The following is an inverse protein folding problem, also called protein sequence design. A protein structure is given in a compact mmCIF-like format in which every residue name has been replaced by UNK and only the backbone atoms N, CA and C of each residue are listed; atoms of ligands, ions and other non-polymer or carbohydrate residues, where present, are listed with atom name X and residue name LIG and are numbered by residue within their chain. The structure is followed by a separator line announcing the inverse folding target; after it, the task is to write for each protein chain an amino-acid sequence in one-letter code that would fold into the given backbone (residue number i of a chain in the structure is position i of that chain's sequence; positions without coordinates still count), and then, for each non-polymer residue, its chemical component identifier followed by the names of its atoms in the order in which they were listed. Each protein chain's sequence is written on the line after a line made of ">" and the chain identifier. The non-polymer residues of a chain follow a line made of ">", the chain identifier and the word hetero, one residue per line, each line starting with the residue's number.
data_IF_827563489409
#
_entry.id   IF_827563489409
#
_cell.length_a   1.000
_cell.length_b   1.000
_cell.length_c   1.000
_cell.angle_alpha   90.00
_cell.angle_beta   90.00
_cell.angle_gamma   90.00
#
_symmetry.space_group_name_H-M   'P 1'
#
loop_
_entity.id
_entity.type
_entity.pdbx_description
1 polymer ?
#
# COMPACT_ATOMS: atom_id res chain seq x y z
N UNK A 1 38.08 -19.14 -31.09
CA UNK A 1 39.29 -19.81 -31.15
C UNK A 1 39.36 -19.45 -29.77
N UNK A 2 40.84 -20.70 -29.03
CA UNK A 2 41.09 -20.35 -27.75
C UNK A 2 40.76 -18.95 -27.05
N UNK A 3 40.57 -19.43 -25.49
CA UNK A 3 40.74 -20.52 -24.19
C UNK A 3 39.38 -20.17 -23.30
N UNK A 4 39.05 -21.47 -22.89
CA UNK A 4 40.00 -22.72 -22.04
C UNK A 4 40.86 -22.07 -20.78
N UNK A 5 40.23 -22.40 -19.71
CA UNK A 5 40.12 -23.49 -18.34
C UNK A 5 41.09 -23.55 -17.65
N UNK A 6 41.25 -22.77 -16.65
CA UNK A 6 42.06 -23.40 -15.16
C UNK A 6 41.25 -24.11 -14.13
N UNK A 7 41.14 -25.20 -13.72
CA UNK A 7 40.99 -26.38 -12.80
C UNK A 7 42.55 -26.63 -12.19
N UNK A 8 42.24 -26.83 -10.82
CA UNK A 8 43.54 -28.12 -10.46
C UNK A 8 43.73 -26.97 -9.12
N UNK A 9 44.64 -27.20 -7.52
CA UNK A 9 44.60 -29.07 -7.33
C UNK A 9 44.31 -28.46 -5.69
N UNK A 10 43.59 -29.52 -4.88
CA UNK A 10 43.51 -29.83 -3.28
C UNK A 10 44.84 -29.42 -3.04
N UNK A 11 44.27 -29.37 -1.40
CA UNK A 11 45.26 -29.98 -0.43
C UNK A 11 44.30 -29.67 0.98
N UNK A 12 44.01 -31.39 1.26
CA UNK A 12 43.66 -31.95 2.45
C UNK A 12 44.72 -31.56 3.76
N UNK A 13 44.27 -31.85 5.08
CA UNK A 13 45.07 -31.83 6.08
C UNK A 13 43.75 -31.68 6.91
N UNK A 14 43.53 -32.89 7.95
CA UNK A 14 42.83 -33.28 8.87
C UNK A 14 43.90 -33.19 10.51
N UNK A 15 43.08 -32.95 11.41
CA UNK A 15 43.43 -33.17 12.97
C UNK A 15 43.92 -31.73 13.43
N UNK A 16 43.33 -32.02 14.87
CA UNK A 16 44.04 -31.49 15.83
C UNK A 16 43.28 -31.06 16.87
N UNK A 17 42.23 -31.62 17.43
CA UNK A 17 41.91 -31.11 18.59
C UNK A 17 42.66 -30.90 19.87
N UNK A 18 42.38 -29.79 20.21
CA UNK A 18 43.17 -29.28 21.74
C UNK A 18 41.76 -28.71 22.64
N UNK A 19 41.18 -29.33 23.36
CA UNK A 19 40.57 -28.71 24.53
C UNK A 19 41.82 -27.87 25.56
N UNK A 20 41.58 -26.81 25.55
CA UNK A 20 42.27 -25.89 26.61
C UNK A 20 41.30 -24.73 26.76
N UNK A 21 40.83 -24.59 28.33
CA UNK A 21 39.41 -23.92 28.51
C UNK A 21 40.37 -22.83 29.09
N UNK A 22 39.63 -21.76 28.74
CA UNK A 22 39.61 -20.24 28.87
C UNK A 22 38.58 -19.65 29.31
N UNK A 23 37.86 -18.90 30.23
CA UNK A 23 36.87 -17.98 31.34
C UNK A 23 36.44 -17.14 29.40
N UNK A 24 35.02 -17.24 29.40
CA UNK A 24 34.72 -16.19 28.49
C UNK A 24 35.03 -14.87 29.16
N UNK A 25 35.80 -13.88 29.30
CA UNK A 25 36.07 -12.88 29.80
C UNK A 25 34.63 -12.34 28.53
N UNK A 26 33.96 -11.73 29.60
CA UNK A 26 32.99 -10.91 28.92
C UNK A 26 33.58 -9.41 27.90
N UNK A 27 33.77 -9.43 27.09
CA UNK A 27 33.72 -8.49 26.07
C UNK A 27 32.70 -7.78 25.64
N UNK A 28 32.23 -6.49 26.65
CA UNK A 28 31.01 -5.73 26.07
C UNK A 28 31.32 -5.39 24.89
N UNK A 29 31.03 -5.62 23.60
CA UNK A 29 30.92 -5.11 22.43
C UNK A 29 29.81 -4.30 22.25
N UNK A 30 30.09 -3.16 22.84
CA UNK A 30 29.70 -1.43 22.32
C UNK A 30 29.21 -1.86 21.17
N UNK A 31 28.14 -2.05 20.31
CA UNK A 31 27.61 -2.48 19.23
C UNK A 31 26.02 -2.51 18.92
N UNK A 32 25.77 -0.90 18.71
CA UNK A 32 25.08 -0.78 17.49
C UNK A 32 23.32 -1.60 17.78
N UNK A 33 23.01 -1.02 18.79
CA UNK A 33 21.17 -1.60 19.32
C UNK A 33 20.49 -0.24 19.98
N UNK A 34 21.28 0.54 20.29
CA UNK A 34 20.84 2.09 20.87
C UNK A 34 20.32 3.05 19.94
N UNK A 35 19.36 2.71 19.02
CA UNK A 35 19.68 3.78 17.40
C UNK A 35 17.67 4.21 17.55
N UNK A 36 16.94 3.12 18.66
CA UNK A 36 15.97 3.66 17.98
C UNK A 36 14.39 3.46 19.20
N UNK A 37 15.01 3.72 20.26
CA UNK A 37 14.13 3.33 21.46
C UNK A 37 14.21 5.01 21.76
N UNK A 38 12.95 5.54 21.09
CA UNK A 38 12.64 7.03 21.52
C UNK A 38 11.96 6.86 22.32
N UNK A 39 12.61 7.56 23.80
CA UNK A 39 12.76 7.51 25.04
C UNK A 39 11.14 8.17 25.60
N UNK A 40 10.41 7.64 26.15
CA UNK A 40 8.79 7.70 26.16
C UNK A 40 9.54 9.51 27.44
N UNK A 41 7.99 10.64 27.02
CA UNK A 41 8.68 11.55 27.78
C UNK A 41 8.69 11.57 28.79
N UNK A 42 9.60 12.50 29.22
CA UNK A 42 10.15 12.73 31.13
C UNK A 42 8.57 13.50 31.38
N UNK A 43 8.03 13.18 32.37
CA UNK A 43 6.61 13.91 33.43
C UNK A 43 6.46 15.15 33.20
N UNK A 44 5.55 15.83 32.59
CA UNK A 44 5.82 16.89 32.30
C UNK A 44 6.01 17.86 31.06
N UNK A 45 6.66 17.54 30.31
CA UNK A 45 6.76 18.02 28.85
C UNK A 45 5.04 18.41 27.81
N UNK A 46 4.55 19.96 27.93
CA UNK A 46 2.94 20.28 27.48
C UNK A 46 3.71 19.45 25.66
N UNK A 47 2.88 18.87 25.31
CA UNK A 47 2.65 18.36 23.93
C UNK A 47 1.46 19.03 23.09
N UNK A 48 1.69 20.04 22.23
CA UNK A 48 0.63 20.16 20.91
C UNK A 48 0.55 19.77 19.84
N UNK A 49 -0.74 19.26 19.20
CA UNK A 49 -1.01 18.95 17.78
C UNK A 49 -0.70 20.08 16.88
N UNK A 50 -0.04 20.21 15.75
CA UNK A 50 -0.22 21.88 15.01
C UNK A 50 0.07 21.04 13.78
N UNK A 51 -0.65 21.99 12.92
CA UNK A 51 -0.81 21.48 10.70
C UNK A 51 0.96 22.65 10.93
N UNK A 52 0.98 21.55 9.97
CA UNK A 52 2.62 22.15 9.24
C UNK A 52 2.51 23.38 8.66
N UNK A 53 1.22 24.10 7.94
CA UNK A 53 1.44 25.13 7.64
C UNK A 53 0.98 26.35 8.27
N UNK A 54 0.24 26.02 9.57
CA UNK A 54 -0.16 26.96 10.14
C UNK A 54 1.13 27.22 11.52
N UNK A 55 1.80 26.02 11.58
CA UNK A 55 3.12 26.33 12.79
C UNK A 55 3.70 26.76 11.96
N UNK A 56 3.99 27.06 10.45
CA UNK A 56 5.49 27.54 9.84
C UNK A 56 4.98 29.25 10.41
N UNK A 57 3.82 29.31 9.61
CA UNK A 57 3.02 30.39 9.83
C UNK A 57 2.87 31.61 11.14
N UNK A 58 2.72 30.75 12.14
CA UNK A 58 2.68 30.94 13.64
C UNK A 58 4.19 31.53 14.11
N UNK A 59 5.65 30.97 13.16
CA UNK A 59 6.95 30.83 13.56
C UNK A 59 7.25 29.67 14.74
N UNK A 60 6.52 28.98 15.09
CA UNK A 60 6.38 27.68 15.43
C UNK A 60 7.42 26.63 15.10
N UNK A 61 7.48 26.72 13.86
CA UNK A 61 8.58 25.89 12.81
C UNK A 61 8.81 26.80 12.14
N UNK A 62 10.09 26.50 11.58
CA UNK A 62 11.25 26.61 10.47
C UNK A 62 11.03 25.06 9.90
N UNK A 63 10.53 25.48 8.33
CA UNK A 63 10.35 24.15 7.77
C UNK A 63 11.19 24.33 6.38
N UNK A 64 12.00 23.64 5.79
CA UNK A 64 12.50 23.99 4.41
C UNK A 64 12.32 22.24 3.95
N UNK A 65 11.87 22.51 2.74
CA UNK A 65 11.46 21.31 2.04
C UNK A 65 12.12 21.61 0.49
N UNK A 66 12.98 20.27 0.35
CA UNK A 66 13.83 19.55 -1.13
C UNK A 66 14.18 18.51 -1.83
N UNK A 67 13.73 18.61 -3.18
CA UNK A 67 13.81 17.63 -3.64
C UNK A 67 14.40 16.34 -3.74
N UNK A 68 13.63 15.14 -3.82
CA UNK A 68 14.36 13.83 -3.23
C UNK A 68 14.08 12.48 -4.28
N UNK A 69 14.01 13.56 -5.67
CA UNK A 69 13.90 12.49 -6.96
C UNK A 69 12.07 12.79 -7.05
N UNK A 70 12.00 11.60 -8.02
CA UNK A 70 10.98 12.02 -8.24
C UNK A 70 9.36 11.42 -7.59
N UNK A 71 9.95 10.52 -6.61
CA UNK A 71 8.48 10.26 -6.09
C UNK A 71 8.53 10.52 -4.52
N UNK A 72 9.17 11.95 -4.24
CA UNK A 72 9.86 12.25 -2.84
C UNK A 72 9.78 13.60 -2.86
N UNK A 73 9.63 14.54 -1.74
CA UNK A 73 9.97 15.49 -1.13
C UNK A 73 10.81 15.38 0.56
N UNK A 74 11.94 15.97 0.60
CA UNK A 74 12.80 16.15 1.94
C UNK A 74 12.35 16.94 2.34
N UNK A 75 11.52 16.73 4.15
CA UNK A 75 10.95 17.76 4.85
C UNK A 75 12.35 17.73 6.06
N UNK A 76 13.22 19.05 5.95
CA UNK A 76 13.25 19.04 6.98
C UNK A 76 12.99 20.11 7.91
N UNK A 77 12.30 19.19 9.45
CA UNK A 77 11.39 20.21 9.96
C UNK A 77 11.97 20.38 11.51
N UNK A 78 11.98 21.65 11.71
CA UNK A 78 12.65 22.34 13.19
C UNK A 78 12.01 23.02 13.90
N UNK A 79 11.64 22.29 14.98
CA UNK A 79 10.75 22.48 15.88
C UNK A 79 11.42 24.46 17.04
N UNK A 80 11.06 25.17 16.96
CA UNK A 80 11.52 26.84 17.21
C UNK A 80 10.52 26.58 18.79
N UNK A 81 9.69 26.16 19.04
CA UNK A 81 8.81 26.34 20.31
C UNK A 81 9.33 25.86 21.63
N UNK A 82 8.86 25.93 22.81
CA UNK A 82 9.44 25.38 23.54
C UNK A 82 8.32 24.30 24.08
N UNK A 83 7.36 24.02 23.57
CA UNK A 83 6.43 22.41 23.74
C UNK A 83 6.79 21.46 22.36
N UNK A 84 6.41 20.34 23.30
CA UNK A 84 7.18 19.37 22.53
C UNK A 84 5.41 19.20 21.01
N UNK A 85 5.56 19.01 19.87
CA UNK A 85 4.91 19.08 18.84
C UNK A 85 4.67 18.07 17.84
N UNK A 86 3.35 17.63 17.49
CA UNK A 86 2.77 16.72 17.36
C UNK A 86 2.44 17.33 15.84
N UNK A 87 3.84 16.79 14.64
CA UNK A 87 3.36 18.13 13.73
C UNK A 87 2.33 17.12 12.54
N UNK A 88 1.44 17.98 12.06
CA UNK A 88 0.72 17.11 11.15
C UNK A 88 0.81 17.39 9.66
N UNK A 89 1.04 16.75 8.80
CA UNK A 89 0.97 16.89 7.02
C UNK A 89 -0.16 17.23 6.57
N UNK A 90 -0.41 18.34 6.13
CA UNK A 90 -2.45 17.86 5.70
C UNK A 90 -2.26 17.43 4.43
N UNK A 91 -3.88 16.69 4.06
CA UNK A 91 -3.66 16.76 2.87
C UNK A 91 -3.71 17.54 1.50
N UNK A 92 -3.28 18.09 0.95
CA UNK A 92 -3.33 18.89 -0.27
C UNK A 92 -2.11 19.65 0.37
N UNK A 93 -1.15 19.21 0.52
CA UNK A 93 0.00 20.06 0.74
C UNK A 93 0.95 19.89 -0.48
N UNK A 94 1.28 21.21 -1.11
CA UNK A 94 2.14 21.15 -2.39
C UNK A 94 3.81 21.88 -2.03
N UNK A 95 4.41 21.36 -2.72
CA UNK A 95 5.80 21.83 -2.22
C UNK A 95 6.09 22.58 -3.87
N UNK A 96 6.31 23.79 -3.88
CA UNK A 96 6.04 24.60 -5.08
C UNK A 96 7.00 25.12 -5.19
N UNK A 97 7.30 24.83 -7.09
CA UNK A 97 8.72 25.36 -6.97
C UNK A 97 9.14 26.80 -7.04
N UNK A 98 9.68 27.73 -6.34
CA UNK A 98 9.96 29.23 -6.71
C UNK A 98 10.77 29.62 -8.20
N UNK A 99 9.64 30.65 -8.82
CA UNK A 99 10.00 31.05 -10.12
C UNK A 99 11.20 31.41 -10.24
N UNK A 100 12.20 30.94 -10.98
CA UNK A 100 13.78 31.71 -11.51
C UNK A 100 14.58 30.50 -10.86
N UNK A 101 14.17 29.56 -10.23
CA UNK A 101 15.32 28.38 -9.58
C UNK A 101 15.79 26.84 -10.71
N UNK A 102 15.16 27.56 -11.89
CA UNK A 102 15.45 26.50 -13.12
C UNK A 102 16.62 27.39 -14.02
N UNK A 103 17.69 26.80 -13.56
CA UNK A 103 18.80 27.14 -14.72
C UNK A 103 18.52 26.63 -16.02
N UNK A 104 17.99 27.53 -17.18
CA UNK A 104 17.95 27.28 -18.50
C UNK A 104 16.82 27.06 -19.11
N UNK A 105 16.09 27.66 -19.23
CA UNK A 105 14.74 28.60 -19.39
C UNK A 105 13.64 27.52 -19.29
N UNK A 106 13.78 26.21 -18.88
CA UNK A 106 12.20 24.86 -18.16
C UNK A 106 12.74 25.51 -16.86
N UNK A 107 10.91 25.88 -16.27
CA UNK A 107 10.49 25.83 -14.64
C UNK A 107 10.70 25.01 -13.80
N UNK A 108 10.91 24.97 -12.98
CA UNK A 108 11.20 23.53 -12.05
C UNK A 108 9.84 23.29 -11.29
N UNK A 109 9.71 21.78 -11.22
CA UNK A 109 9.04 21.26 -11.14
C UNK A 109 7.97 21.19 -9.86
N UNK A 110 6.65 21.31 -9.97
CA UNK A 110 6.26 21.85 -8.38
C UNK A 110 5.97 19.91 -8.31
N UNK A 111 5.39 19.79 -6.84
CA UNK A 111 5.03 18.08 -6.46
C UNK A 111 3.80 18.57 -5.39
N UNK A 112 3.17 17.71 -5.46
CA UNK A 112 1.80 17.53 -4.53
C UNK A 112 2.37 16.41 -3.66
N UNK A 113 1.98 16.45 -2.23
CA UNK A 113 2.90 16.09 -1.00
C UNK A 113 1.43 15.13 -0.93
N UNK A 114 2.25 14.02 -0.50
CA UNK A 114 1.16 12.69 0.17
C UNK A 114 1.70 12.32 1.48
N UNK A 115 1.30 11.37 2.65
CA UNK A 115 1.28 11.46 3.69
C UNK A 115 3.04 10.48 3.77
N UNK A 116 3.65 10.92 5.22
CA UNK A 116 4.49 10.32 5.76
C UNK A 116 4.50 8.69 6.64
N UNK A 117 2.96 8.66 6.23
CA UNK A 117 3.14 7.07 7.04
C UNK A 117 3.01 5.71 5.45
N UNK A 118 3.24 6.49 4.71
CA UNK A 118 3.22 5.15 3.53
C UNK A 118 4.95 4.90 3.34
N UNK A 119 4.38 3.23 2.73
CA UNK A 119 5.81 2.85 2.03
C UNK A 119 6.17 3.24 0.76
N UNK A 120 7.77 2.82 0.52
CA UNK A 120 8.08 3.14 -1.01
C UNK A 120 6.81 2.80 -1.97
N UNK A 121 6.32 3.16 -3.16
CA UNK A 121 5.62 3.13 -4.23
C UNK A 121 4.53 3.41 -3.83
N UNK A 122 3.78 3.76 -2.70
CA UNK A 122 2.64 4.10 -2.26
C UNK A 122 1.77 5.91 -2.05
N UNK A 123 1.35 6.43 -1.69
CA UNK A 123 0.79 7.46 -1.34
C UNK A 123 -0.46 7.80 -0.95
N UNK A 124 -0.23 8.79 -0.26
CA UNK A 124 -1.60 9.01 1.36
C UNK A 124 -1.51 8.68 1.75
N UNK A 125 -2.90 8.68 2.88
CA UNK A 125 -2.94 8.10 4.11
C UNK A 125 -4.04 6.73 3.45
N UNK A 126 -3.81 5.48 3.70
CA UNK A 126 -4.84 4.58 3.75
C UNK A 126 -5.65 4.43 5.09
N UNK A 127 -6.84 5.32 4.48
CA UNK A 127 -7.60 5.21 5.80
C UNK A 127 -8.15 3.82 6.12
N UNK A 128 -7.84 2.99 7.11
CA UNK A 128 -8.64 1.89 7.06
C UNK A 128 -10.18 2.04 7.58
N UNK A 129 -10.61 2.00 6.29
CA UNK A 129 -12.42 1.43 6.57
C UNK A 129 -12.10 0.28 7.92
N UNK A 130 -12.64 1.01 9.11
CA UNK A 130 -12.81 0.48 10.21
C UNK A 130 -13.04 -0.67 10.02
N UNK A 131 -12.83 -1.30 11.59
CA UNK A 131 -13.78 -2.78 12.14
C UNK A 131 -13.30 -4.26 11.49
N UNK A 132 -12.17 -4.77 11.36
CA UNK A 132 -11.87 -6.05 11.25
C UNK A 132 -12.82 -6.48 13.01
N UNK A 133 -14.19 -6.85 12.54
CA UNK A 133 -14.64 -7.27 13.55
C UNK A 133 -14.08 -9.17 14.10
N UNK A 134 -13.54 -9.15 15.18
CA UNK A 134 -13.00 -10.25 15.50
C UNK A 134 -11.85 -9.63 16.42
N UNK A 135 -11.53 -9.37 17.45
CA UNK A 135 -10.59 -10.18 18.77
C UNK A 135 -9.78 -8.83 19.22
N UNK A 136 -10.55 -7.43 19.34
CA UNK A 136 -9.78 -6.23 20.39
C UNK A 136 -10.93 -5.81 20.62
N UNK A 137 -10.12 -6.34 22.54
CA UNK A 137 -11.35 -5.52 23.75
C UNK A 137 -10.67 -3.97 24.07
N UNK A 138 -10.40 -3.10 22.78
CA UNK A 138 -9.93 -1.80 23.59
C UNK A 138 -10.49 -0.96 22.37
N UNK A 139 -11.55 -0.06 22.31
CA UNK A 139 -12.16 0.77 21.65
C UNK A 139 -10.87 2.14 20.86
N UNK A 140 -10.52 1.46 20.33
CA UNK A 140 -9.70 2.44 19.56
C UNK A 140 -10.75 3.54 18.85
N UNK A 141 -11.23 4.71 19.82
CA UNK A 141 -11.88 5.62 19.10
C UNK A 141 -11.39 6.28 17.50
N UNK A 142 -11.83 6.75 16.99
CA UNK A 142 -11.04 7.17 15.43
C UNK A 142 -10.46 8.20 16.30
N UNK A 143 -9.22 8.38 16.30
CA UNK A 143 -8.00 9.32 16.53
C UNK A 143 -8.47 10.38 15.43
N UNK A 144 -8.74 11.65 15.18
CA UNK A 144 -9.55 12.26 14.40
C UNK A 144 -7.65 13.16 13.68
N UNK A 145 -6.44 12.14 14.32
CA UNK A 145 -5.25 12.94 14.06
C UNK A 145 -4.55 12.27 12.79
N UNK A 146 -4.75 12.62 11.42
CA UNK A 146 -4.07 11.97 10.69
C UNK A 146 -2.27 11.54 11.29
N UNK A 147 -1.69 11.17 10.50
CA UNK A 147 -0.42 10.82 10.65
C UNK A 147 0.38 11.85 11.02
N UNK A 148 1.12 12.11 12.64
CA UNK A 148 1.82 13.03 13.17
C UNK A 148 3.48 12.94 12.98
N UNK A 149 4.03 13.64 13.34
CA UNK A 149 5.60 13.29 13.16
C UNK A 149 6.04 14.49 14.60
N UNK A 150 6.21 13.29 15.44
CA UNK A 150 6.50 14.04 17.02
C UNK A 150 7.88 14.96 16.73
N UNK A 151 8.17 15.97 16.58
CA UNK A 151 9.00 16.90 17.03
C UNK A 151 9.51 17.34 18.32
N UNK A 152 10.13 16.99 18.81
CA UNK A 152 11.16 17.55 20.40
C UNK A 152 11.05 19.05 20.28
N UNK A 153 11.02 19.90 21.68
CA UNK A 153 11.01 20.89 21.00
C UNK A 153 12.51 21.33 21.22
N UNK A 154 12.85 22.52 20.31
CA UNK A 154 14.45 22.76 19.90
C UNK A 154 14.74 22.11 18.56
N UNK A 155 14.42 20.62 18.92
CA UNK A 155 14.91 19.83 17.62
C UNK A 155 14.65 19.30 15.86
N UNK A 156 15.29 19.22 15.53
CA UNK A 156 15.20 19.23 13.84
C UNK A 156 15.21 17.91 13.91
N UNK A 157 13.71 17.18 12.38
CA UNK A 157 14.14 16.11 12.27
C UNK A 157 13.75 15.95 10.55
N UNK A 158 14.60 15.16 9.91
CA UNK A 158 14.10 15.15 8.50
C UNK A 158 12.89 13.74 8.10
N UNK A 159 12.48 14.08 7.71
CA UNK A 159 11.38 12.91 7.14
C UNK A 159 11.14 12.85 5.32
N UNK A 160 10.96 12.10 5.00
CA UNK A 160 10.90 12.24 3.66
C UNK A 160 9.25 11.39 3.06
N UNK A 161 8.79 12.34 2.19
CA UNK A 161 7.07 12.39 2.08
C UNK A 161 7.29 12.12 0.67
N UNK A 162 5.94 11.25 0.38
CA UNK A 162 5.57 10.43 -0.59
C UNK A 162 5.03 12.01 -1.20
N UNK A 163 5.35 11.98 -3.17
CA UNK A 163 5.06 13.11 -3.53
C UNK A 163 4.79 12.67 -5.39
N UNK A 164 3.69 13.42 -5.50
CA UNK A 164 3.84 13.36 -7.24
C UNK A 164 3.83 14.06 -8.18
N UNK A 165 4.32 14.26 -8.94
CA UNK A 165 4.48 15.69 -9.97
C UNK A 165 3.46 16.14 -10.43
N UNK A 166 3.31 17.40 -10.33
CA UNK A 166 2.65 18.55 -10.71
C UNK A 166 2.06 19.19 -12.01
N UNK A 167 3.66 19.03 -13.05
CA UNK A 167 3.92 19.70 -14.16
C UNK A 167 4.77 18.16 -15.06
N UNK A 168 3.80 18.28 -16.08
CA UNK A 168 3.92 17.43 -17.15
C UNK A 168 5.32 17.78 -17.80
N UNK A 169 6.54 17.02 -18.19
CA UNK A 169 7.66 17.39 -18.76
C UNK A 169 8.68 18.28 -18.38
N UNK A 170 8.05 18.43 -16.90
CA UNK A 170 9.54 19.32 -16.35
C UNK A 170 10.47 18.51 -15.67
N UNK A 171 11.68 18.55 -15.31
CA UNK A 171 13.06 17.61 -14.92
C UNK A 171 12.74 17.04 -13.33
N UNK A 172 13.14 16.05 -13.52
CA UNK A 172 12.77 15.58 -11.78
C UNK A 172 13.72 16.18 -10.99
N UNK A 173 12.89 16.76 -9.58
CA UNK A 173 13.83 17.47 -9.08
C UNK A 173 14.81 16.63 -8.08
N UNK A 174 15.85 17.55 -7.97
CA UNK A 174 16.94 17.10 -6.99
C UNK A 174 17.15 17.48 -5.56
N UNK A 175 17.87 17.39 -4.76
CA UNK A 175 17.95 17.88 -3.27
C UNK A 175 18.89 19.34 -3.25
N UNK A 176 19.46 19.94 -4.62
CA UNK A 176 19.62 21.02 -4.74
C UNK A 176 18.34 22.44 -4.94
N UNK A 177 16.90 21.53 -5.75
CA UNK A 177 16.00 21.97 -5.92
C UNK A 177 15.21 22.50 -4.64
N UNK A 178 14.91 23.99 -3.72
CA UNK A 178 14.22 23.76 -2.43
C UNK A 178 12.74 24.58 -3.14
N UNK A 179 11.94 24.04 -2.42
CA UNK A 179 10.36 24.58 -2.72
C UNK A 179 9.84 25.66 -1.34
N UNK A 180 8.52 26.15 -1.95
CA UNK A 180 7.60 26.93 -1.06
C UNK A 180 6.50 25.67 -0.64
N UNK A 181 6.11 25.54 0.43
CA UNK A 181 4.78 24.91 1.05
C UNK A 181 4.13 25.79 0.79
N UNK A 182 2.88 25.00 0.57
CA UNK A 182 1.88 26.24 0.04
C UNK A 182 0.34 24.92 0.29
N UNK A 183 -0.88 25.63 0.21
CA UNK A 183 -2.15 24.62 0.38
C UNK A 183 -2.14 24.87 -0.94
N UNK A 184 -2.89 23.20 -1.86
CA UNK A 184 -2.81 23.44 -3.40
C UNK A 184 -4.56 24.31 -3.84
N UNK A 185 -4.95 25.24 -2.68
CA UNK A 185 -5.96 26.32 -3.11
C UNK A 185 -5.20 26.94 -3.13
N UNK A 186 -4.11 27.88 -2.73
CA UNK A 186 -3.04 28.74 -2.94
C UNK A 186 -2.56 28.07 -4.55
N UNK A 187 -2.19 27.17 -4.56
CA UNK A 187 -1.15 26.73 -6.03
C UNK A 187 -2.28 26.54 -7.24
N UNK A 188 -3.15 26.51 -6.99
CA UNK A 188 -4.20 26.06 -7.87
C UNK A 188 -5.63 26.62 -7.67
N UNK A 189 -6.21 27.02 -9.29
CA UNK A 189 -7.58 27.51 -9.17
C UNK A 189 -8.47 26.91 -9.18
N UNK A 190 -8.67 25.06 -9.91
CA UNK A 190 -9.16 24.49 -10.34
C UNK A 190 -9.43 23.41 -9.19
N UNK A 191 -11.17 23.73 -9.33
CA UNK A 191 -11.58 22.65 -7.73
C UNK A 191 -10.59 21.19 -7.96
N UNK A 192 -10.99 20.52 -9.15
CA UNK A 192 -10.40 18.90 -9.79
C UNK A 192 -9.13 19.21 -9.52
N UNK A 193 -8.54 19.50 -8.99
CA UNK A 193 -7.00 19.49 -8.67
C UNK A 193 -6.83 19.42 -7.18
N UNK A 194 -7.17 20.79 -6.50
CA UNK A 194 -7.96 20.49 -4.82
C UNK A 194 -8.25 19.20 -4.87
N UNK A 195 -9.19 18.71 -4.74
CA UNK A 195 -10.29 17.82 -4.94
C UNK A 195 -9.70 16.61 -4.89
N UNK A 196 -8.53 15.88 -6.37
CA UNK A 196 -7.73 15.06 -6.63
C UNK A 196 -6.76 14.62 -5.58
N UNK A 197 -6.09 15.73 -5.40
CA UNK A 197 -4.75 15.52 -4.33
C UNK A 197 -5.01 16.01 -2.96
N UNK A 198 -6.53 16.07 -2.56
CA UNK A 198 -6.83 15.88 -0.91
C UNK A 198 -7.48 14.34 -0.96
N UNK A 199 -7.79 14.09 -1.96
CA UNK A 199 -8.51 12.73 -2.00
C UNK A 199 -7.80 11.45 -2.00
N UNK A 200 -6.93 11.66 -2.61
CA UNK A 200 -5.61 10.76 -2.63
C UNK A 200 -4.47 10.79 -1.71
N UNK A 201 -4.51 12.03 -1.04
CA UNK A 201 -3.38 12.33 -0.09
C UNK A 201 -4.26 11.42 1.07
N UNK A 202 -5.71 11.42 1.31
CA UNK A 202 -6.30 11.23 2.63
C UNK A 202 -6.82 9.44 2.43
N UNK A 203 -7.18 9.37 1.20
CA UNK A 203 -8.05 7.76 0.94
C UNK A 203 -6.48 6.59 0.35
N UNK A 204 -5.21 7.00 -0.04
CA UNK A 204 -4.28 6.27 -0.26
C UNK A 204 -4.60 5.70 -1.59
N UNK A 205 -3.34 5.59 -2.54
CA UNK A 205 -3.09 4.35 -3.85
C UNK A 205 -1.67 4.30 -3.71
N UNK A 206 -1.24 3.40 -4.89
CA UNK A 206 -0.12 3.81 -5.30
C UNK A 206 0.28 5.22 -5.93
N UNK A 207 1.85 5.22 -5.64
CA UNK A 207 2.17 6.34 -6.54
C UNK A 207 1.90 6.66 -8.28
N UNK A 208 1.66 5.08 -9.23
CA UNK A 208 1.85 5.01 -10.68
C UNK A 208 0.43 5.64 -10.71
N UNK A 209 -0.74 5.21 -10.17
CA UNK A 209 -2.01 6.05 -10.05
C UNK A 209 -2.54 7.48 -9.86
N UNK A 210 -1.46 7.35 -8.35
CA UNK A 210 -1.30 8.97 -8.12
C UNK A 210 -1.06 10.18 -8.86
N UNK A 211 0.31 9.56 -9.31
CA UNK A 211 1.09 11.00 -10.86
C UNK A 211 0.44 10.52 -11.89
N UNK A 212 -0.50 9.63 -12.42
CA UNK A 212 -1.52 9.38 -13.33
C UNK A 212 -2.47 10.25 -13.20
N UNK A 213 -3.34 10.01 -12.38
CA UNK A 213 -4.21 11.11 -12.02
C UNK A 213 -3.66 12.64 -11.92
N UNK A 214 -2.94 13.04 -11.48
CA UNK A 214 -2.11 14.35 -11.16
C UNK A 214 -2.25 14.73 -12.25
N UNK A 215 -1.05 14.20 -13.52
CA UNK A 215 -1.03 14.73 -14.76
C UNK A 215 -2.84 15.01 -15.68
N UNK A 216 -3.60 14.07 -15.21
CA UNK A 216 -4.55 14.49 -15.78
C UNK A 216 -5.08 15.41 -16.03
N UNK A 217 -5.43 15.79 -14.20
CA UNK A 217 -6.36 16.68 -13.88
C UNK A 217 -5.31 18.31 -13.69
N UNK A 218 -4.04 18.30 -13.54
CA UNK A 218 -3.31 19.31 -13.79
C UNK A 218 -2.97 19.87 -15.36
N UNK A 219 -2.80 19.27 -16.10
CA UNK A 219 -1.86 18.91 -17.59
C UNK A 219 -2.53 18.70 -18.56
N UNK A 220 -4.47 18.21 -18.22
CA UNK A 220 -5.01 17.47 -19.51
C UNK A 220 -4.50 16.23 -20.23
N UNK A 221 -3.83 16.14 -19.62
CA UNK A 221 -2.65 14.43 -20.66
C UNK A 221 -3.26 13.73 -20.79
N UNK A 222 -3.47 13.15 -21.67
CA UNK A 222 -4.48 11.80 -22.12
C UNK A 222 -3.68 10.78 -21.41
N UNK A 223 -4.75 9.66 -21.12
CA UNK A 223 -4.13 8.27 -20.61
C UNK A 223 -3.45 7.61 -21.62
N UNK A 224 -4.00 7.43 -23.00
CA UNK A 224 -3.51 6.96 -24.07
C UNK A 224 -2.07 7.80 -24.14
N UNK A 225 -1.73 8.89 -24.08
CA UNK A 225 -0.31 9.34 -24.12
C UNK A 225 0.65 8.90 -23.05
N UNK A 226 -0.24 9.06 -21.80
CA UNK A 226 0.60 8.45 -20.77
C UNK A 226 0.83 6.90 -20.83
N UNK A 227 0.36 5.93 -21.52
CA UNK A 227 0.57 4.65 -21.51
C UNK A 227 1.32 4.34 -22.94
N UNK A 228 1.39 5.56 -23.93
CA UNK A 228 2.73 5.00 -24.86
C UNK A 228 3.93 5.67 -24.31
N UNK A 229 4.12 6.82 -23.71
CA UNK A 229 5.27 7.81 -22.80
C UNK A 229 6.09 7.14 -21.56
N UNK A 230 4.86 6.92 -20.72
CA UNK A 230 5.14 6.91 -19.21
C UNK A 230 5.45 5.43 -18.55
N UNK A 231 5.47 4.67 -19.24
CA UNK A 231 5.37 3.36 -19.35
C UNK A 231 6.44 2.63 -17.87
N UNK A 232 7.91 3.82 -17.91
CA UNK A 232 8.27 3.26 -16.65
C UNK A 232 7.66 3.62 -15.38
N UNK A 233 6.87 4.66 -15.53
CA UNK A 233 6.59 5.53 -14.29
C UNK A 233 5.14 4.93 -13.90
N UNK A 234 4.04 4.22 -14.84
CA UNK A 234 2.80 3.51 -14.41
C UNK A 234 2.86 2.95 -15.46
N UNK A 235 2.26 1.45 -15.32
CA UNK A 235 1.34 0.67 -16.11
C UNK A 235 -0.02 0.46 -16.55
N UNK A 236 -0.62 -0.29 -17.57
CA UNK A 236 -1.83 0.23 -17.91
C UNK A 236 -2.44 -0.09 -16.91
N UNK A 237 -2.60 -1.21 -16.08
CA UNK A 237 -3.83 -1.20 -14.69
C UNK A 237 -3.58 -0.04 -14.09
N UNK A 238 -2.57 0.82 -13.54
CA UNK A 238 -2.78 2.12 -12.88
C UNK A 238 -3.57 3.06 -13.48
N UNK A 239 -3.09 3.13 -15.12
CA UNK A 239 -4.17 4.05 -15.52
C UNK A 239 -5.43 3.98 -15.92
N UNK A 240 -5.55 2.68 -15.55
CA UNK A 240 -7.47 1.77 -15.96
C UNK A 240 -8.11 2.60 -14.20
N UNK A 241 -7.09 2.48 -13.50
CA UNK A 241 -7.19 3.00 -12.15
C UNK A 241 -7.70 4.72 -11.98
N UNK A 242 -6.38 5.33 -12.56
CA UNK A 242 -6.31 6.27 -12.75
C UNK A 242 -7.68 7.27 -13.56
N UNK A 243 -7.89 6.67 -14.49
CA UNK A 243 -9.09 7.07 -15.07
C UNK A 243 -10.55 6.61 -14.39
N UNK A 244 -10.98 5.83 -13.89
CA UNK A 244 -12.13 6.02 -13.43
C UNK A 244 -11.72 6.65 -11.80
N UNK A 245 -10.95 7.11 -11.42
CA UNK A 245 -10.60 8.47 -9.88
C UNK A 245 -10.91 9.29 -11.05
N UNK A 246 -10.20 9.96 -11.56
CA UNK A 246 -10.74 10.82 -12.76
C UNK A 246 -12.16 11.22 -13.12
N UNK A 247 -12.89 9.90 -13.35
CA UNK A 247 -14.43 10.02 -13.60
C UNK A 247 -15.19 10.82 -12.47
N UNK A 248 -14.88 10.01 -11.41
CA UNK A 248 -15.57 10.12 -9.89
C UNK A 248 -15.19 11.44 -9.57
N UNK A 249 -14.01 12.21 -9.88
CA UNK A 249 -13.38 13.64 -9.57
C UNK A 249 -14.41 14.38 -10.20
N UNK A 250 -14.70 13.89 -11.55
CA UNK A 250 -15.50 15.00 -12.44
C UNK A 250 -16.53 14.84 -12.06
N UNK A 251 -17.33 13.96 -11.76
CA UNK A 251 -18.91 13.13 -11.82
C UNK A 251 -19.23 14.07 -10.65
N UNK A 252 -18.22 14.48 -9.14
CA UNK A 252 -19.24 15.22 -8.09
C UNK A 252 -18.88 16.72 -7.94
N UNK A 253 -20.10 17.32 -8.09
CA UNK A 253 -19.48 18.89 -8.54
C UNK A 253 -19.14 19.82 -7.35
N UNK A 254 -18.93 18.67 -6.27
CA UNK A 254 -18.82 19.95 -5.03
C UNK A 254 -16.63 19.50 -4.26
N UNK A 255 -16.11 20.74 -3.75
CA UNK A 255 -14.87 20.78 -3.39
C UNK A 255 -14.69 19.74 -2.18
N UNK A 256 -15.75 18.86 -1.80
CA UNK A 256 -15.63 17.95 -1.22
C UNK A 256 -14.54 17.04 -1.72
N UNK A 257 -14.10 15.64 -0.65
CA UNK A 257 -13.60 14.49 -1.26
C UNK A 257 -14.08 13.26 -2.34
N UNK A 258 -13.40 12.89 -2.96
CA UNK A 258 -14.11 11.77 -3.62
C UNK A 258 -14.61 10.89 -1.93
N UNK A 259 -15.98 10.30 -2.65
CA UNK A 259 -16.66 9.44 -1.81
C UNK A 259 -16.07 8.21 -1.93
N UNK A 260 -15.36 7.89 -0.73
CA UNK A 260 -14.55 6.41 -0.61
C UNK A 260 -15.22 5.36 -0.86
N UNK A 261 -16.44 4.77 -0.68
CA UNK A 261 -17.62 4.22 -0.90
C UNK A 261 -18.08 3.89 -2.21
N UNK A 262 -17.74 5.03 -3.21
CA UNK A 262 -18.15 4.92 -4.85
C UNK A 262 -16.97 4.38 -5.20
N UNK A 263 -15.83 3.96 -4.86
CA UNK A 263 -14.54 3.47 -5.15
C UNK A 263 -14.52 1.63 -4.89
N UNK A 264 -15.14 1.52 -3.90
CA UNK A 264 -15.12 0.07 -3.29
C UNK A 264 -16.37 -0.39 -4.19
N UNK A 265 -17.38 -0.85 -4.42
CA UNK A 265 -18.43 -0.82 -5.37
C UNK A 265 -18.19 -1.39 -6.61
N UNK A 266 -18.79 -2.18 -6.77
CA UNK A 266 -18.98 -2.63 -8.19
C UNK A 266 -17.12 -3.86 -8.90
N UNK A 267 -16.32 -3.68 -7.45
CA UNK A 267 -15.08 -4.53 -7.46
C UNK A 267 -15.15 -6.11 -7.73
N UNK A 268 -15.82 -6.75 -7.18
CA UNK A 268 -15.43 -7.71 -6.59
C UNK A 268 -17.10 -8.51 -6.49
N UNK A 269 -16.67 -9.18 -7.82
CA UNK A 269 -18.06 -10.20 -8.17
C UNK A 269 -17.47 -11.40 -7.65
N UNK A 270 -18.68 -12.49 -7.36
CA UNK A 270 -18.81 -13.44 -6.89
C UNK A 270 -19.80 -14.69 -7.44
N UNK A 271 -19.51 -15.72 -7.98
CA UNK A 271 -20.15 -16.69 -8.17
C UNK A 271 -19.83 -17.90 -7.77
N UNK A 272 -21.18 -18.76 -7.23
CA UNK A 272 -20.86 -19.72 -6.39
C UNK A 272 -21.81 -20.82 -7.31
N UNK A 273 -21.07 -21.88 -7.47
CA UNK A 273 -21.95 -23.36 -8.02
C UNK A 273 -21.60 -24.72 -7.37
N UNK A 274 -22.93 -25.27 -7.59
CA UNK A 274 -22.18 -26.71 -6.70
C UNK A 274 -23.50 -28.02 -8.03
N UNK A 275 -22.22 -28.66 -8.26
CA UNK A 275 -23.31 -29.71 -8.96
C UNK A 275 -23.94 -30.68 -8.42
N UNK A 276 -25.51 -31.08 -8.95
CA UNK A 276 -26.34 -32.14 -8.15
C UNK A 276 -26.79 -31.97 -6.79
N UNK A 277 -26.31 -32.74 -5.99
CA UNK A 277 -27.36 -32.75 -4.81
C UNK A 277 -26.51 -30.89 -3.80
N UNK A 278 -25.14 -30.94 -4.33
CA UNK A 278 -24.86 -29.79 -3.92
C UNK A 278 -25.08 -28.59 -4.21
N UNK A 279 -26.28 -28.25 -4.97
CA UNK A 279 -26.86 -26.84 -6.17
C UNK A 279 -27.61 -25.75 -4.93
N UNK A 280 -28.17 -26.71 -3.78
CA UNK A 280 -29.32 -26.39 -3.15
C UNK A 280 -27.92 -25.38 -1.37
N UNK A 281 -26.96 -26.10 -1.24
CA UNK A 281 -25.69 -25.35 -0.24
C UNK A 281 -25.30 -24.47 -0.70
N UNK A 282 -24.90 -24.64 -2.35
CA UNK A 282 -24.04 -23.61 -3.02
C UNK A 282 -24.94 -22.31 -3.15
N UNK A 283 -26.23 -22.62 -3.44
CA UNK A 283 -27.28 -21.50 -3.72
C UNK A 283 -27.70 -20.44 -1.76
N UNK A 284 -27.72 -21.27 -1.02
CA UNK A 284 -27.25 -21.17 0.22
C UNK A 284 -25.99 -19.78 0.57
N UNK A 285 -24.87 -20.42 0.06
CA UNK A 285 -23.71 -19.85 0.57
C UNK A 285 -23.35 -18.40 -0.42
N UNK A 286 -24.12 -18.87 -1.80
CA UNK A 286 -23.75 -17.62 -2.66
C UNK A 286 -25.13 -16.14 -1.89
N UNK A 287 -26.19 -16.55 -1.66
CA UNK A 287 -27.16 -15.59 -0.61
C UNK A 287 -26.11 -15.04 0.42
N UNK A 288 -25.64 -16.24 1.36
CA UNK A 288 -24.51 -15.56 2.51
C UNK A 288 -23.55 -14.33 1.90
N UNK A 289 -22.91 -15.00 1.16
CA UNK A 289 -22.06 -13.89 0.33
C UNK A 289 -21.93 -12.26 0.06
N UNK A 290 -23.40 -11.81 -0.09
CA UNK A 290 -23.63 -10.81 -0.32
C UNK A 290 -23.28 -9.61 0.96
N UNK A 291 -23.03 -10.32 2.18
CA UNK A 291 -22.90 -9.71 3.82
C UNK A 291 -21.40 -9.65 3.82
N UNK A 292 -20.76 -10.55 3.18
CA UNK A 292 -19.41 -10.40 3.55
C UNK A 292 -17.81 -9.67 2.74
N UNK A 293 -17.42 -9.46 3.07
CA UNK A 293 -16.28 -8.62 2.24
C UNK A 293 -15.01 -9.75 1.37
N UNK A 294 -14.60 -9.31 0.42
CA UNK A 294 -13.35 -10.10 0.48
C UNK A 294 -12.10 -9.61 -0.52
N UNK A 295 -11.27 -9.58 0.08
CA UNK A 295 -10.29 -8.69 -0.18
C UNK A 295 -10.14 -7.10 0.35
N UNK A 296 -10.81 -6.95 1.44
CA UNK A 296 -11.62 -5.97 2.23
C UNK A 296 -12.74 -5.26 1.45
N UNK A 297 -12.78 -5.34 -0.11
CA UNK A 297 -14.02 -5.00 -1.08
C UNK A 297 -15.60 -5.90 -0.50
N UNK A 298 -16.64 -5.23 -0.79
CA UNK A 298 -17.88 -5.71 -0.56
C UNK A 298 -17.82 -6.58 -2.08
N UNK A 299 -18.75 -7.91 -1.98
CA UNK A 299 -18.64 -8.51 -2.44
C UNK A 299 -20.60 -8.52 -3.29
N UNK A 300 -19.99 -8.18 -4.41
CA UNK A 300 -21.60 -8.80 -5.87
C UNK A 300 -21.89 -9.83 -5.77
N UNK A 301 -22.70 -11.08 -5.51
CA UNK A 301 -23.15 -12.04 -5.68
C UNK A 301 -23.68 -12.12 -7.10
N UNK A 302 -23.49 -12.86 -7.73
CA UNK A 302 -24.28 -13.08 -9.47
C UNK A 302 -24.77 -14.22 -9.62
N UNK A 303 -26.03 -14.05 -9.89
CA UNK A 303 -27.18 -15.57 -10.23
C UNK A 303 -26.73 -15.68 -11.88
N UNK A 304 -26.11 -15.50 -12.44
CA UNK A 304 -26.65 -16.08 -14.62
C UNK A 304 -24.70 -16.20 -14.40
N UNK A 305 -25.07 -16.95 -15.47
CA UNK A 305 -23.31 -17.11 -15.75
C UNK A 305 -23.33 -16.38 -17.01
N UNK A 306 -23.44 -15.18 -17.25
CA UNK A 306 -23.20 -14.42 -17.66
C UNK A 306 -22.22 -13.02 -17.33
N UNK A 307 -21.10 -12.79 -17.88
CA UNK A 307 -20.09 -11.76 -17.50
C UNK A 307 -21.00 -10.89 -17.03
N UNK A 308 -20.41 -10.08 -15.75
CA UNK A 308 -20.88 -8.65 -15.44
C UNK A 308 -20.73 -7.66 -16.16
N UNK A 309 -21.35 -6.83 -15.96
CA UNK A 309 -20.78 -5.65 -16.59
C UNK A 309 -20.14 -4.51 -15.26
N UNK A 310 -18.92 -3.82 -15.11
CA UNK A 310 -18.54 -3.10 -14.58
C UNK A 310 -17.85 -1.86 -14.98
N UNK A 311 -18.01 -0.71 -14.34
CA UNK A 311 -17.31 0.11 -14.77
C UNK A 311 -15.48 0.11 -14.68
N UNK A 312 -14.64 0.00 -15.20
CA UNK A 312 -13.45 -0.03 -14.87
C UNK A 312 -13.24 -1.25 -14.25
N UNK A 313 -11.97 -1.62 -13.88
CA UNK A 313 -10.86 -2.78 -13.17
C UNK A 313 -12.17 -3.13 -12.57
N UNK A 314 -12.24 -4.65 -12.41
CA UNK A 314 -12.93 -5.25 -11.24
C UNK A 314 -12.48 -6.86 -11.09
N UNK A 315 -13.44 -7.70 -10.24
CA UNK A 315 -12.41 -9.38 -10.20
C UNK A 315 -14.09 -9.51 -10.47
N UNK A 316 -13.83 -11.08 -11.05
CA UNK A 316 -15.08 -12.15 -10.83
C UNK A 316 -14.33 -13.43 -10.14
N UNK A 317 -14.61 -13.79 -9.05
CA UNK A 317 -14.49 -14.96 -8.52
C UNK A 317 -15.40 -16.37 -8.63
N UNK A 318 -14.78 -16.91 -9.56
CA UNK A 318 -16.00 -17.90 -9.88
C UNK A 318 -15.36 -19.39 -9.07
N UNK A 319 -16.22 -19.90 -8.20
CA UNK A 319 -15.94 -20.99 -7.56
C UNK A 319 -17.04 -21.96 -7.56
N UNK A 320 -16.07 -22.84 -7.75
CA UNK A 320 -17.06 -24.61 -8.04
C UNK A 320 -16.81 -25.68 -7.04
N UNK A 321 -18.09 -25.64 -6.24
CA UNK A 321 -18.06 -26.47 -4.95
C UNK A 321 -18.17 -28.10 -4.76
N UNK A 322 -17.34 -28.74 -4.51
CA UNK A 322 -17.19 -30.48 -4.97
C UNK A 322 -17.11 -30.97 -4.22
N UNK A 323 -17.67 -32.18 -3.21
CA UNK A 323 -17.79 -32.87 -2.65
C UNK A 323 -16.82 -33.98 -2.57
N UNK A 324 -15.73 -34.08 -2.28
CA UNK A 324 -14.95 -35.15 -2.50
C UNK A 324 -14.55 -36.64 -1.02
N UNK A 325 -14.98 -35.71 -0.09
CA UNK A 325 -15.17 -36.91 1.02
C UNK A 325 -15.95 -36.48 1.67
N UNK A 326 -16.49 -37.00 2.94
CA UNK A 326 -17.66 -37.18 3.61
C UNK A 326 -17.09 -36.32 4.69
N UNK A 327 -18.03 -35.11 4.77
CA UNK A 327 -17.25 -33.86 5.45
C UNK A 327 -16.30 -33.29 5.12
N UNK A 328 -15.97 -33.28 4.44
CA UNK A 328 -14.95 -32.39 3.33
C UNK A 328 -15.40 -31.70 2.68
N UNK A 329 -14.98 -30.26 2.60
CA UNK A 329 -15.62 -29.33 1.44
C UNK A 329 -14.29 -29.09 0.50
N UNK A 330 -14.66 -29.29 -0.90
CA UNK A 330 -13.26 -28.51 -1.58
C UNK A 330 -14.14 -27.55 -2.95
N UNK A 331 -13.23 -26.42 -2.49
CA UNK A 331 -13.87 -25.52 -4.04
C UNK A 331 -12.61 -25.04 -4.59
N UNK A 332 -13.08 -25.23 -6.11
CA UNK A 332 -11.90 -24.58 -6.72
C UNK A 332 -12.59 -23.16 -7.65
N UNK A 333 -11.48 -21.89 -7.75
CA UNK A 333 -11.57 -20.79 -7.55
C UNK A 333 -10.86 -20.48 -8.96
N UNK A 334 -11.74 -19.92 -10.04
CA UNK A 334 -11.24 -19.19 -11.18
C UNK A 334 -10.82 -17.71 -10.84
N UNK A 335 -9.99 -16.98 -11.40
CA UNK A 335 -10.07 -15.63 -11.03
C UNK A 335 -10.00 -14.88 -12.44
N UNK A 336 -11.05 -14.20 -12.35
CA UNK A 336 -11.11 -13.45 -14.00
C UNK A 336 -10.99 -11.99 -13.56
N UNK A 337 -10.34 -11.03 -13.92
CA UNK A 337 -10.01 -9.67 -14.50
C UNK A 337 -10.53 -8.71 -15.59
N UNK A 338 -11.10 -7.67 -15.49
CA UNK A 338 -11.96 -7.04 -16.55
C UNK A 338 -11.09 -5.78 -16.75
N UNK A 339 -10.40 -5.70 -17.88
CA UNK A 339 -9.50 -4.53 -17.71
C UNK A 339 -9.57 -3.56 -18.75
N UNK A 340 -8.90 -2.53 -19.20
CA UNK A 340 -9.05 -1.64 -20.59
C UNK A 340 -10.12 -2.30 -21.24
N UNK A 341 -10.10 -3.46 -22.20
CA UNK A 341 -10.34 -3.71 -23.39
C UNK A 341 -12.15 -3.95 -23.00
N UNK A 342 -12.32 -3.86 -21.84
CA UNK A 342 -14.24 -4.09 -21.16
C UNK A 342 -14.11 -6.12 -21.20
N UNK A 343 -12.81 -6.60 -21.62
CA UNK A 343 -13.06 -8.67 -21.90
C UNK A 343 -12.85 -9.07 -20.48
N UNK A 344 -13.50 -9.51 -19.70
CA UNK A 344 -12.89 -10.46 -19.05
C UNK A 344 -11.96 -11.61 -19.16
N UNK A 345 -10.81 -11.28 -18.52
CA UNK A 345 -9.13 -12.57 -19.00
C UNK A 345 -8.81 -12.81 -17.45
N UNK A 346 -8.78 -14.19 -17.51
CA UNK A 346 -8.29 -15.05 -16.80
C UNK A 346 -6.97 -14.43 -16.52
N UNK A 347 -7.04 -14.39 -14.79
CA UNK A 347 -5.30 -14.02 -13.82
C UNK A 347 -5.20 -14.93 -13.15
N UNK A 348 -6.00 -16.10 -12.42
CA UNK A 348 -5.71 -16.91 -11.73
C UNK A 348 -6.35 -17.92 -11.50
N UNK A 349 -5.74 -19.20 -10.93
CA UNK A 349 -6.70 -20.18 -10.71
C UNK A 349 -5.98 -20.98 -8.96
N UNK A 350 -7.01 -21.23 -8.46
CA UNK A 350 -6.67 -21.62 -6.89
C UNK A 350 -7.91 -22.44 -6.29
N UNK A 351 -7.51 -23.09 -4.79
CA UNK A 351 -8.57 -23.90 -4.33
C UNK A 351 -8.57 -24.05 -3.13
N UNK A 352 -9.21 -24.57 -2.38
CA UNK A 352 -9.59 -24.68 -0.55
C UNK A 352 -10.12 -25.61 -0.20
N UNK A 353 -10.04 -25.84 0.68
CA UNK A 353 -10.33 -27.34 1.64
C UNK A 353 -10.88 -26.14 2.94
N UNK A 354 -11.85 -27.22 3.17
CA UNK A 354 -12.23 -27.36 4.74
C UNK A 354 -12.94 -28.59 5.25
N UNK A 355 -12.61 -28.60 6.70
CA UNK A 355 -12.95 -29.74 7.02
C UNK A 355 -14.33 -30.33 7.73
N UNK A 356 -15.04 -29.17 6.97
CA UNK A 356 -16.44 -29.56 7.38
C UNK A 356 -17.16 -29.70 5.96
N UNK A 357 -18.43 -30.17 6.41
CA UNK A 357 -19.30 -30.59 5.19
C UNK A 357 -20.23 -29.53 4.37
N UNK A 358 -20.38 -29.29 3.57
CA UNK A 358 -20.71 -28.20 2.65
C UNK A 358 -22.37 -27.83 3.46
N UNK A 359 -23.11 -29.00 3.84
CA UNK A 359 -24.43 -28.62 4.64
C UNK A 359 -23.49 -27.34 5.87
N UNK A 360 -22.87 -27.69 6.58
CA UNK A 360 -22.38 -26.70 7.75
C UNK A 360 -21.56 -25.53 8.10
N UNK A 361 -20.65 -25.59 6.47
CA UNK A 361 -20.00 -24.14 5.73
C UNK A 361 -20.57 -23.33 5.82
N UNK A 362 -20.55 -22.30 6.52
CA UNK A 362 -21.16 -20.95 6.24
C UNK A 362 -20.28 -19.98 5.54
N UNK A 363 -20.98 -18.97 5.27
CA UNK A 363 -20.55 -17.61 4.40
C UNK A 363 -19.16 -17.02 4.85
N UNK A 364 -19.36 -16.96 6.15
CA UNK A 364 -17.97 -16.13 6.83
C UNK A 364 -16.65 -17.03 6.49
N UNK A 365 -17.24 -18.09 6.98
CA UNK A 365 -15.91 -19.34 6.60
C UNK A 365 -15.93 -19.60 5.53
N UNK A 366 -16.45 -19.64 4.58
CA UNK A 366 -16.13 -19.09 2.52
C UNK A 366 -15.57 -18.07 2.35
N UNK A 367 -15.78 -16.90 3.03
CA UNK A 367 -15.29 -15.89 2.75
C UNK A 367 -13.68 -15.57 2.97
N UNK A 368 -13.35 -16.30 4.59
CA UNK A 368 -12.30 -16.17 4.71
C UNK A 368 -11.25 -17.07 4.12
N UNK A 369 -11.17 -18.20 3.58
CA UNK A 369 -11.04 -19.27 2.92
C UNK A 369 -10.76 -18.76 1.03
N UNK A 370 -11.71 -18.14 0.81
CA UNK A 370 -11.12 -17.48 -0.42
C UNK A 370 -10.93 -16.37 -0.84
N UNK A 371 -10.23 -15.11 0.53
CA UNK A 371 -9.53 -13.95 1.06
C UNK A 371 -8.35 -15.03 0.81
N UNK A 372 -7.93 -16.23 1.39
CA UNK A 372 -6.65 -16.60 1.53
C UNK A 372 -6.25 -17.46 0.77
N UNK A 373 -7.09 -17.94 -0.39
CA UNK A 373 -7.04 -18.64 -1.43
C UNK A 373 -6.38 -17.83 -2.72
N UNK A 374 -7.18 -16.75 -2.87
CA UNK A 374 -6.84 -15.61 -3.58
C UNK A 374 -5.68 -14.80 -3.22
N UNK A 375 -5.31 -14.66 -2.51
CA UNK A 375 -4.23 -13.65 -2.03
C UNK A 375 -3.17 -14.65 -1.79
N UNK A 376 -2.85 -15.92 -1.61
CA UNK A 376 -1.94 -16.70 -1.93
C UNK A 376 -1.78 -17.24 -3.27
N UNK A 377 -2.66 -16.67 -4.42
CA UNK A 377 -2.25 -17.09 -5.92
C UNK A 377 -2.08 -15.89 -6.31
N UNK A 378 -2.35 -14.76 -5.52
CA UNK A 378 -1.92 -13.63 -6.78
C UNK A 378 -0.89 -12.81 -5.62
N UNK A 379 -0.94 -12.87 -4.60
CA UNK A 379 0.34 -11.65 -4.17
C UNK A 379 1.41 -13.09 -3.52
N UNK A 380 2.75 -13.08 -3.79
CA UNK A 380 3.48 -13.23 -3.03
C UNK A 380 4.42 -12.52 -2.21
N UNK A 381 4.76 -13.11 -1.58
CA UNK A 381 6.15 -12.95 -0.56
C UNK A 381 7.22 -13.59 -0.21
N UNK A 382 8.42 -13.15 -0.51
CA UNK A 382 9.68 -13.52 -0.81
C UNK A 382 10.81 -13.58 -0.01
N UNK A 383 11.90 -13.66 0.77
CA UNK A 383 13.35 -13.45 0.92
C UNK A 383 13.96 -12.51 -0.08
N UNK A 384 13.95 -11.32 -0.12
CA UNK A 384 14.68 -10.62 -0.91
C UNK A 384 16.56 -10.35 -0.09
N UNK A 385 16.49 -9.91 1.19
CA UNK A 385 17.49 -10.04 1.83
C UNK A 385 17.58 -10.50 3.19
N UNK A 386 18.62 -11.21 3.73
CA UNK A 386 18.41 -11.63 5.25
C UNK A 386 19.75 -10.70 6.14
N UNK A 387 19.71 -10.47 6.92
CA UNK A 387 20.11 -9.66 8.44
C UNK A 387 19.95 -10.45 9.67
N UNK A 388 21.10 -10.35 10.46
CA UNK A 388 20.80 -10.70 11.78
C UNK A 388 19.89 -10.10 12.39
N UNK A 389 18.84 -11.12 13.03
CA UNK A 389 17.05 -10.23 13.24
C UNK A 389 16.60 -10.26 12.21
N UNK A 390 16.92 -9.44 10.86
CA UNK A 390 15.48 -9.03 10.01
C UNK A 390 15.93 -9.62 8.70
N UNK A 391 14.83 -9.50 8.08
CA UNK A 391 14.75 -10.16 6.57
C UNK A 391 14.17 -9.24 5.56
N UNK A 392 14.21 -8.57 4.84
CA UNK A 392 13.60 -7.88 3.72
C UNK A 392 12.93 -8.78 2.82
N UNK A 393 11.37 -8.98 2.95
CA UNK A 393 10.52 -9.72 1.87
C UNK A 393 10.25 -8.60 0.89
N UNK A 394 10.27 -9.29 -0.03
CA UNK A 394 9.75 -8.71 -1.32
C UNK A 394 8.20 -9.38 -1.38
N UNK A 395 7.21 -8.13 -1.69
CA UNK A 395 6.13 -8.41 -1.64
C UNK A 395 5.81 -7.66 -3.15
N UNK A 396 5.32 -8.58 -3.71
CA UNK A 396 4.78 -8.34 -5.40
C UNK A 396 3.38 -8.91 -5.97
N UNK A 397 2.88 -7.88 -6.31
CA UNK A 397 1.34 -7.95 -6.24
C UNK A 397 0.59 -7.81 -7.62
N UNK A 398 -0.19 -9.19 -8.22
CA UNK A 398 -0.54 -9.42 -9.50
C UNK A 398 -1.94 -9.25 -9.54
N UNK A 399 -2.66 -8.81 -8.16
CA UNK A 399 -4.02 -7.95 -7.96
C UNK A 399 -3.94 -6.92 -9.20
N UNK A 400 -4.98 -6.79 -9.98
CA UNK A 400 -5.44 -5.63 -10.58
C UNK A 400 -5.63 -3.88 -9.45
N UNK A 401 -5.50 -4.12 -8.41
CA UNK A 401 -5.58 -3.00 -7.10
C UNK A 401 -4.73 -2.98 -6.52
N UNK A 402 -4.32 -1.14 -5.73
CA UNK A 402 -3.61 -1.22 -5.31
C UNK A 402 -3.51 -1.87 -3.73
N UNK A 403 -2.66 -2.72 -3.28
CA UNK A 403 -2.36 -3.37 -1.78
C UNK A 403 -2.33 -2.13 -0.88
N UNK A 404 -3.88 -1.82 -0.17
CA UNK A 404 -3.53 -1.05 0.99
C UNK A 404 -3.16 -1.57 2.67
N UNK A 405 -3.48 -3.10 2.44
CA UNK A 405 -2.59 -3.48 4.26
C UNK A 405 -2.49 -4.72 3.23
N UNK A 406 -1.52 -5.41 3.96
CA UNK A 406 -1.64 -6.86 4.65
C UNK A 406 -1.15 -7.95 5.24
N UNK A 407 -1.29 -8.68 5.55
CA UNK A 407 -1.09 -9.52 6.28
C UNK A 407 -0.09 -10.64 6.37
N UNK A 408 0.62 -10.89 6.88
CA UNK A 408 1.72 -11.90 6.97
C UNK A 408 1.94 -12.85 8.08
N UNK A 409 2.29 -14.18 7.90
CA UNK A 409 2.48 -15.61 9.33
C UNK A 409 3.53 -14.99 8.72
N UNK A 410 5.03 -14.98 9.63
CA UNK A 410 6.09 -15.09 10.08
C UNK A 410 6.87 -16.93 10.48
N UNK A 411 6.74 -17.52 9.33
CA UNK A 411 7.20 -18.77 9.23
C UNK A 411 5.78 -19.59 8.83
N UNK A 412 6.61 -20.96 8.85
CA UNK A 412 5.43 -22.27 8.76
C UNK A 412 5.24 -22.97 9.80
N UNK A 413 5.31 -22.63 11.14
CA UNK A 413 4.75 -23.49 12.24
C UNK A 413 3.47 -23.01 12.18
N UNK A 414 2.60 -23.65 12.79
CA UNK A 414 1.18 -23.74 13.12
C UNK A 414 0.95 -22.15 14.29
N UNK A 415 2.10 -21.84 15.47
CA UNK A 415 1.92 -20.90 16.19
C UNK A 415 2.62 -19.79 15.98
N UNK A 416 3.15 -19.91 14.53
CA UNK A 416 4.19 -18.57 14.26
C UNK A 416 3.16 -17.32 13.80
N UNK A 417 3.90 -15.72 14.48
CA UNK A 417 3.25 -15.16 14.68
C UNK A 417 2.16 -14.19 13.54
N UNK A 418 1.66 -13.54 13.18
CA UNK A 418 1.07 -12.68 12.72
C UNK A 418 1.28 -11.32 12.75
N UNK A 419 1.65 -10.98 11.63
CA UNK A 419 2.19 -9.72 11.58
C UNK A 419 1.64 -8.41 10.14
N UNK A 420 0.74 -7.33 11.05
CA UNK A 420 0.07 -6.56 10.02
C UNK A 420 1.24 -5.63 9.22
N UNK A 421 0.64 -5.26 8.09
CA UNK A 421 1.54 -4.11 7.05
C UNK A 421 0.36 -3.08 6.73
N UNK A 422 0.39 -2.14 7.25
CA UNK A 422 -0.65 -1.07 7.15
C UNK A 422 -0.13 0.00 6.44
N UNK A 423 -0.78 0.95 5.25
CA UNK A 423 -0.77 1.56 3.97
C UNK A 423 0.85 1.27 3.33
N UNK A 424 0.57 0.15 2.30
CA UNK A 424 1.98 -0.49 1.53
C UNK A 424 1.83 -0.06 0.23
N UNK A 425 0.64 0.10 0.03
CA UNK A 425 0.60 0.93 -1.39
C UNK A 425 1.33 0.72 -2.50
N UNK A 426 1.36 -0.74 -2.70
CA UNK A 426 2.16 -1.42 -3.91
C UNK A 426 0.99 -1.53 -4.97
N UNK A 427 1.00 -0.81 -5.89
CA UNK A 427 0.09 -0.79 -7.31
C UNK A 427 0.20 -2.44 -7.80
N UNK A 428 -0.83 -2.64 -9.44
CA UNK A 428 -1.26 -3.65 -9.79
C UNK A 428 0.82 -4.00 -10.52
N UNK A 429 0.93 -5.32 -10.39
CA UNK A 429 2.03 -5.31 -11.06
C UNK A 429 3.03 -4.93 -10.50
N UNK A 430 2.99 -4.04 -8.94
CA UNK A 430 4.52 -3.84 -8.32
C UNK A 430 5.20 -4.54 -7.19
N UNK A 431 6.45 -4.14 -7.12
CA UNK A 431 6.41 -4.85 -5.84
C UNK A 431 7.45 -3.95 -4.94
N UNK A 432 6.81 -4.56 -3.54
CA UNK A 432 8.04 -3.61 -2.72
C UNK A 432 8.53 -4.32 -1.35
N UNK A 433 9.47 -3.46 -0.73
CA UNK A 433 10.37 -4.05 0.41
C UNK A 433 9.52 -3.79 2.14
N UNK A 434 9.84 -5.19 2.70
CA UNK A 434 8.82 -5.18 3.93
C UNK A 434 9.65 -6.12 4.78
N UNK A 435 10.29 -5.36 5.78
CA UNK A 435 10.96 -5.36 6.95
C UNK A 435 10.19 -6.79 7.49
N UNK A 436 10.88 -7.38 8.34
CA UNK A 436 10.01 -8.62 8.93
C UNK A 436 11.51 -9.40 9.85
N UNK A 437 10.25 -9.66 11.01
CA UNK A 437 11.62 -10.20 12.36
C UNK A 437 11.93 -12.02 12.16
N UNK A 438 11.73 -12.43 10.76
CA UNK A 438 11.63 -13.93 10.57
C UNK A 438 12.15 -14.17 9.22
N UNK A 439 12.72 -15.14 9.65
CA UNK A 439 13.33 -15.99 7.94
C UNK A 439 12.79 -15.82 6.83
N UNK A 440 11.59 -16.15 7.29
CA UNK A 440 10.16 -15.93 6.05
C UNK A 440 9.22 -15.93 6.60
N UNK A 441 8.19 -15.51 5.56
CA UNK A 441 6.92 -15.31 5.42
C UNK A 441 5.86 -16.02 4.21
N UNK A 442 4.65 -16.03 5.26
CA UNK A 442 3.17 -16.26 4.07
C UNK A 442 2.18 -15.49 4.23
N UNK A 443 1.82 -15.34 2.97
CA UNK A 443 0.96 -14.29 2.79
C UNK A 443 -0.50 -14.88 3.53
N UNK A 444 -1.07 -14.26 4.32
CA UNK A 444 -2.32 -15.04 5.15
C UNK A 444 -3.47 -13.90 4.55
N UNK A 445 -3.64 -12.38 4.58
CA UNK A 445 -4.81 -12.07 4.09
C UNK A 445 -3.94 -10.36 3.53
N UNK A 446 -5.15 -9.81 2.22
CA UNK A 446 -4.88 -8.51 1.92
C UNK A 446 -6.32 -8.23 1.99
N UNK A 447 -5.54 -6.70 1.70
CA UNK A 447 -6.60 -5.63 2.07
C UNK A 447 -6.80 -4.64 0.45
N UNK A 448 -7.94 -4.11 -0.19
CA UNK A 448 -7.78 -3.38 -1.15
C UNK A 448 -8.40 -2.26 -0.57
N UNK A 449 -8.01 -1.05 -1.36
CA UNK A 449 -8.77 0.36 -0.78
C UNK A 449 -10.05 0.51 -2.56
N UNK A 450 -9.58 -0.38 -3.42
CA UNK A 450 -10.66 -0.07 -5.20
C UNK A 450 -9.37 1.05 -5.94
N UNK A 451 -8.96 1.75 -5.26
CA UNK A 451 -7.78 2.23 -5.94
C UNK A 451 -6.20 1.17 -6.47
#
# INVERSE_FOLDING_TARGET
>A
MLWRHLCLVRAWSAAGLIVLGSVPATAQTKGLADGLERSAPPAGVETATVDLLKGSKAGDLNVVARGDGQERVRLTIRNTSAKRLNVVIPPGLVASAAAGQGGGGRGNQSMGLGSVSTHAGGFGQFASSAGAAGLRSVDVLPSPIGPAVAVPSGETIEVKVPAVCLNYGLATPTPANTFTLMDVADYSNDPRVRKALRSLATLGTSHGVAQAVMWRVCNDLPFESMASQAGKIMNTSEIMIAARFVDLVDRSPDEQLVDGSALMHDRVFVRIHGEGALAKDAQRLHDQMVNYRLLGLPVRALDDADAPSAEGPALLIDVALTDTRIGETKGRIAIGYRGGNDDWQPIGKSSFQDSSSLAVLDGETLARKLDQAIAGALVTVKPARKAVGSTLLKLDNRLPFTLSAITVKAGDSAGAPVVPYAAVGVGPGRSALLPIQAPSATIEHVELNGL
#
